data_IF_979269455711
#
_entry.id   IF_979269455711
#
_cell.length_a   1.000
_cell.length_b   1.000
_cell.length_c   1.000
_cell.angle_alpha   90.00
_cell.angle_beta   90.00
_cell.angle_gamma   90.00
#
_symmetry.space_group_name_H-M   'P 1'
#
loop_
_entity.id
_entity.type
_entity.pdbx_description
1 polymer ?
#
# COMPACT_ATOMS: atom_id res chain seq x y z
N UNK A 1 11.83 21.15 13.73
CA UNK A 1 10.71 20.78 15.00
C UNK A 1 9.02 20.68 14.46
N UNK A 2 9.09 21.53 14.08
CA UNK A 2 7.67 21.75 13.19
C UNK A 2 7.31 20.69 12.47
N UNK A 3 8.15 20.19 11.49
CA UNK A 3 7.90 19.19 10.61
C UNK A 3 7.63 17.66 11.49
N UNK A 4 8.63 17.61 12.26
CA UNK A 4 8.67 16.60 12.94
C UNK A 4 6.76 16.21 14.07
N UNK A 5 6.24 17.51 14.57
CA UNK A 5 5.36 17.48 15.28
C UNK A 5 3.91 17.79 13.99
N UNK A 6 4.25 18.15 12.82
CA UNK A 6 3.09 18.04 11.42
C UNK A 6 3.04 16.50 11.33
N UNK A 7 4.09 16.14 10.95
CA UNK A 7 4.12 14.30 10.52
C UNK A 7 3.51 13.44 11.90
N UNK A 8 4.09 13.67 12.93
CA UNK A 8 3.29 13.17 14.27
C UNK A 8 1.91 13.16 14.68
N UNK A 9 1.41 14.32 14.20
CA UNK A 9 0.13 15.02 14.98
C UNK A 9 -1.02 15.67 14.20
N UNK A 10 -0.78 16.63 12.82
CA UNK A 10 -1.42 16.90 11.94
C UNK A 10 -1.55 16.26 10.50
N UNK A 11 -0.32 14.79 10.38
CA UNK A 11 -0.63 13.91 9.13
C UNK A 11 -0.12 13.07 9.59
N UNK A 12 -0.76 12.05 10.77
CA UNK A 12 -0.02 10.53 11.61
C UNK A 12 -0.50 9.90 10.85
N UNK A 13 0.75 9.55 9.93
CA UNK A 13 0.58 8.46 8.40
C UNK A 13 0.77 6.94 9.32
N UNK A 14 0.55 7.29 10.83
CA UNK A 14 0.74 5.76 11.66
C UNK A 14 -0.44 5.00 11.94
N UNK A 15 -1.84 5.85 11.40
CA UNK A 15 -3.21 4.55 11.28
C UNK A 15 -2.56 3.46 9.88
N UNK A 16 -1.99 4.48 8.76
CA UNK A 16 -1.44 3.75 8.03
C UNK A 16 -0.74 2.67 7.77
N UNK A 17 0.19 2.81 8.47
CA UNK A 17 1.43 1.55 9.02
C UNK A 17 0.64 0.87 9.93
N UNK A 18 0.16 1.23 10.82
CA UNK A 18 -0.46 -0.23 12.16
C UNK A 18 -1.82 -0.32 11.42
N UNK A 19 -2.61 -0.11 10.72
CA UNK A 19 -4.26 -0.85 10.32
C UNK A 19 -3.98 -0.89 8.87
N UNK A 20 -3.69 0.00 8.38
CA UNK A 20 -3.85 -0.11 6.85
C UNK A 20 -3.05 -1.13 5.93
N UNK A 21 -1.57 -1.12 6.38
CA UNK A 21 -0.63 -2.38 6.17
C UNK A 21 -0.46 -3.60 6.16
N UNK A 22 -1.31 -3.86 7.69
CA UNK A 22 -1.83 -5.42 8.09
C UNK A 22 -3.12 -5.84 7.54
N UNK A 23 -4.26 -4.95 7.16
CA UNK A 23 -5.30 -5.07 6.56
C UNK A 23 -4.94 -5.74 5.43
N UNK A 24 -4.53 -4.87 4.43
CA UNK A 24 -3.96 -4.70 3.28
C UNK A 24 -3.11 -6.33 3.18
N UNK A 25 -1.88 -6.80 3.82
CA UNK A 25 -1.44 -7.93 4.03
C UNK A 25 -2.49 -8.68 4.03
N UNK A 26 -3.37 -8.74 5.20
CA UNK A 26 -4.13 -10.20 5.25
C UNK A 26 -5.12 -10.04 3.98
N UNK A 27 -5.52 -9.31 3.50
CA UNK A 27 -6.25 -8.80 2.20
C UNK A 27 -5.43 -9.89 1.35
N UNK A 28 -4.77 -9.60 1.15
CA UNK A 28 -3.68 -10.07 -0.07
C UNK A 28 -3.41 -12.01 0.14
N UNK A 29 -3.67 -12.10 1.41
CA UNK A 29 -3.54 -13.75 2.07
C UNK A 29 -4.69 -14.06 1.74
N UNK A 30 -5.61 -13.66 2.26
CA UNK A 30 -6.71 -14.27 1.56
C UNK A 30 -6.83 -14.22 0.08
N UNK A 31 -7.00 -13.12 -0.69
CA UNK A 31 -7.65 -13.60 -1.80
C UNK A 31 -6.09 -14.36 -2.80
N UNK A 32 -4.51 -14.47 -2.18
CA UNK A 32 -3.80 -15.32 -2.60
C UNK A 32 -4.67 -17.16 -2.38
N UNK A 33 -5.31 -16.99 -1.14
CA UNK A 33 -6.10 -18.58 -0.96
C UNK A 33 -7.06 -18.54 -2.13
N UNK A 34 -7.71 -17.39 -1.92
CA UNK A 34 -8.91 -17.82 -2.42
C UNK A 34 -8.70 -18.30 -4.25
N UNK A 35 -7.92 -17.78 -4.47
CA UNK A 35 -7.02 -17.60 -6.17
C UNK A 35 -6.78 -19.04 -6.37
N UNK A 36 -5.89 -19.68 -5.58
CA UNK A 36 -6.06 -21.63 -5.81
C UNK A 36 -6.58 -22.34 -5.98
N UNK A 37 -8.31 -21.86 -5.40
CA UNK A 37 -9.23 -22.72 -6.09
C UNK A 37 -9.73 -22.53 -8.08
N UNK A 38 -10.33 -23.85 -8.45
CA UNK A 38 -10.36 -24.16 -9.67
C UNK A 38 -11.96 -23.32 -10.17
N UNK A 39 -12.17 -22.62 -11.39
CA UNK A 39 -12.92 -22.59 -11.89
C UNK A 39 -13.43 -20.51 -11.22
N UNK A 40 -14.43 -20.52 -10.86
CA UNK A 40 -15.09 -18.95 -10.85
C UNK A 40 -14.62 -18.41 -10.01
N UNK A 41 -14.44 -19.37 -8.69
CA UNK A 41 -13.65 -18.87 -7.42
C UNK A 41 -12.43 -18.46 -7.46
N UNK A 42 -11.33 -19.21 -8.30
CA UNK A 42 -10.30 -18.88 -8.65
C UNK A 42 -10.37 -17.85 -9.41
N UNK A 43 -10.82 -17.31 -10.51
CA UNK A 43 -10.78 -16.37 -11.09
C UNK A 43 -11.08 -14.86 -10.52
N UNK A 44 -12.49 -15.02 -9.14
CA UNK A 44 -12.21 -14.11 -8.36
C UNK A 44 -11.13 -13.41 -7.93
N UNK A 45 -10.48 -14.76 -7.11
CA UNK A 45 -9.24 -14.28 -5.97
C UNK A 45 -8.20 -14.01 -6.81
N UNK A 46 -7.97 -14.19 -7.95
CA UNK A 46 -7.09 -13.60 -9.06
C UNK A 46 -7.48 -12.32 -9.35
N UNK A 47 -8.65 -11.82 -9.17
CA UNK A 47 -8.99 -10.11 -9.55
C UNK A 47 -8.32 -9.68 -8.56
N UNK A 48 -9.19 -9.88 -6.62
CA UNK A 48 -8.85 -9.65 -5.93
C UNK A 48 -7.42 -9.33 -5.64
N UNK A 49 -6.98 -10.17 -5.67
CA UNK A 49 -5.06 -10.13 -5.66
C UNK A 49 -4.49 -8.78 -6.56
N UNK A 50 -4.98 -9.03 -7.73
CA UNK A 50 -4.20 -8.11 -8.67
C UNK A 50 -4.90 -6.41 -8.29
N UNK A 51 -6.33 -6.78 -7.73
CA UNK A 51 -6.74 -5.20 -7.22
C UNK A 51 -6.16 -4.84 -6.49
N UNK A 52 -5.68 -5.65 -5.34
CA UNK A 52 -4.75 -5.56 -3.87
C UNK A 52 -3.55 -4.90 -4.15
N UNK A 53 -3.16 -5.13 -5.24
CA UNK A 53 -1.71 -4.59 -5.12
C UNK A 53 -1.31 -3.28 -5.62
N UNK A 54 -2.37 -2.62 -6.19
CA UNK A 54 -2.69 -1.10 -6.94
C UNK A 54 -1.79 -0.32 -5.61
N UNK A 55 -2.63 -0.46 -4.31
CA UNK A 55 -2.20 0.43 -3.12
C UNK A 55 -0.64 0.16 -2.54
N UNK A 56 0.20 -1.20 -2.67
CA UNK A 56 1.52 -1.44 -2.49
C UNK A 56 2.02 -1.11 -3.30
N UNK A 57 1.75 -1.38 -4.41
CA UNK A 57 2.76 -1.04 -5.86
C UNK A 57 2.82 0.71 -6.15
N UNK A 58 1.58 1.55 -6.00
CA UNK A 58 1.66 2.70 -5.77
C UNK A 58 2.91 3.08 -4.53
N UNK A 59 2.80 3.13 -3.71
CA UNK A 59 3.82 3.38 -2.91
C UNK A 59 5.24 3.15 -3.10
N UNK A 60 5.65 1.28 -3.97
CA UNK A 60 6.91 1.36 -3.70
C UNK A 60 7.11 2.10 -4.98
N UNK A 61 6.04 3.20 -5.93
CA UNK A 61 6.66 3.54 -7.32
C UNK A 61 6.82 5.08 -6.52
N UNK A 62 5.87 5.62 -6.25
CA UNK A 62 5.79 7.05 -5.67
C UNK A 62 6.51 7.55 -4.37
N UNK A 63 7.15 6.48 -3.18
CA UNK A 63 8.05 7.37 -2.43
C UNK A 63 9.67 6.68 -3.30
N UNK A 64 10.16 6.43 -4.06
CA UNK A 64 10.90 6.51 -4.40
C UNK A 64 11.40 7.85 -5.46
N UNK A 65 10.53 8.08 -5.69
CA UNK A 65 9.78 9.74 -6.68
C UNK A 65 10.09 10.83 -6.07
N UNK A 66 9.35 10.55 -4.93
CA UNK A 66 9.26 11.66 -4.21
C UNK A 66 10.44 11.96 -3.40
N UNK A 67 11.47 10.71 -3.45
CA UNK A 67 12.75 11.45 -2.25
C UNK A 67 13.47 11.55 -3.09
N UNK A 68 13.84 10.89 -4.55
CA UNK A 68 14.79 11.53 -5.90
C UNK A 68 14.19 13.23 -6.24
N UNK A 69 12.74 13.14 -6.18
CA UNK A 69 12.30 14.75 -6.71
C UNK A 69 12.92 15.52 -5.18
N UNK A 70 12.35 15.07 -3.90
CA UNK A 70 13.10 16.21 -2.82
C UNK A 70 14.87 16.25 -3.14
N UNK A 71 15.15 15.13 -3.31
CA UNK A 71 16.44 15.41 -3.59
C UNK A 71 17.40 16.13 -4.48
N UNK A 72 16.51 16.16 -5.67
CA UNK A 72 17.10 16.80 -6.72
C UNK A 72 16.79 18.66 -6.37
N UNK A 73 15.68 18.76 -5.24
CA UNK A 73 15.00 20.98 -5.35
C UNK A 73 13.99 20.84 -6.00
N UNK A 74 13.24 21.84 -5.86
CA UNK A 74 12.54 22.08 -7.00
C UNK A 74 13.61 22.94 -8.70
N UNK A 75 12.63 22.18 -9.15
CA UNK A 75 13.85 22.65 -10.36
C UNK A 75 12.85 24.21 -10.96
#
# INVERSE_FOLDING_TARGET
MVDFVTWLFVLPMWPLVIVVLPVTLAYIGVSALIARTSGRCGQIGRGMMIGSLSGPLSLVIFIPAFVIAAAIGPI
#
